data_IF_407420392189
#
_entry.id   IF_407420392189
#
_cell.length_a   1.000
_cell.length_b   1.000
_cell.length_c   1.000
_cell.angle_alpha   90.00
_cell.angle_beta   90.00
_cell.angle_gamma   90.00
#
_symmetry.space_group_name_H-M   'P 1'
#
loop_
_entity.id
_entity.type
_entity.pdbx_description
1 polymer ?
#
# COMPACT_ATOMS: atom_id res chain seq x y z
N UNK A 1 14.81 2.01 4.18
CA UNK A 1 13.82 1.72 6.00
C UNK A 1 12.98 0.60 5.58
N UNK A 2 12.81 -0.25 6.34
CA UNK A 2 12.20 -1.78 5.97
C UNK A 2 11.25 -1.55 7.40
N UNK A 3 9.71 -2.01 7.11
CA UNK A 3 8.91 -2.48 8.18
C UNK A 3 8.63 -4.02 7.78
N UNK A 4 8.48 -4.55 9.27
CA UNK A 4 7.45 -5.72 8.91
C UNK A 4 6.21 -5.96 9.28
N UNK A 5 5.92 -6.62 8.07
CA UNK A 5 4.10 -6.98 8.03
C UNK A 5 3.97 -8.11 7.87
N UNK A 6 3.36 -8.98 8.72
CA UNK A 6 3.17 -10.09 9.15
C UNK A 6 4.45 -11.14 8.86
N UNK A 7 5.13 -11.92 7.94
CA UNK A 7 6.76 -12.05 8.62
C UNK A 7 6.99 -11.32 6.89
N UNK A 8 7.05 -10.61 6.26
CA UNK A 8 7.25 -9.82 4.93
C UNK A 8 8.20 -8.55 5.56
N UNK A 9 9.18 -8.46 4.93
CA UNK A 9 9.86 -7.46 4.70
C UNK A 9 9.28 -6.08 3.91
N UNK A 10 8.65 -5.40 3.93
CA UNK A 10 8.40 -4.29 3.30
C UNK A 10 9.42 -3.02 3.21
N UNK A 11 9.53 -2.69 2.37
CA UNK A 11 10.23 -1.03 1.84
C UNK A 11 9.38 -0.43 2.13
N UNK A 12 9.57 0.74 2.98
CA UNK A 12 9.08 1.76 3.52
C UNK A 12 8.74 1.93 5.31
N UNK A 13 8.09 2.43 5.81
CA UNK A 13 6.93 3.39 4.90
C UNK A 13 7.85 4.86 4.12
N UNK A 14 7.35 5.36 2.88
CA UNK A 14 7.62 6.75 2.30
C UNK A 14 6.88 7.58 2.14
N UNK A 15 6.86 8.75 1.71
CA UNK A 15 5.29 9.59 1.57
C UNK A 15 4.80 9.11 -0.45
N UNK A 16 3.58 9.23 -0.12
CA UNK A 16 3.79 8.67 -1.27
C UNK A 16 4.09 9.38 -2.51
N UNK A 17 3.93 10.79 -1.98
CA UNK A 17 4.86 11.56 -2.81
C UNK A 17 6.19 11.32 -3.14
N UNK A 18 6.52 10.52 -2.58
CA UNK A 18 8.45 10.75 -2.79
C UNK A 18 8.54 9.10 -3.33
N UNK A 19 7.41 8.48 -3.73
CA UNK A 19 7.38 7.60 -4.62
C UNK A 19 8.15 7.29 -6.11
N UNK A 20 8.90 6.74 -6.50
CA UNK A 20 9.96 7.24 -7.74
C UNK A 20 9.83 6.01 -8.57
N UNK A 21 10.47 4.62 -8.41
CA UNK A 21 10.46 4.11 -9.45
C UNK A 21 9.11 3.09 -9.84
N UNK A 22 8.87 2.42 -11.22
CA UNK A 22 8.39 1.77 -11.41
C UNK A 22 8.68 0.12 -11.08
N UNK A 23 7.61 -0.29 -10.37
CA UNK A 23 8.38 -1.96 -10.23
C UNK A 23 7.24 -2.83 -10.56
N UNK A 24 7.60 -3.90 -10.81
CA UNK A 24 6.67 -5.02 -11.07
C UNK A 24 6.31 -6.03 -10.15
N UNK A 25 5.43 -6.82 -9.91
CA UNK A 25 4.43 -7.45 -9.41
C UNK A 25 5.04 -7.20 -8.15
N UNK A 26 3.82 -6.06 -7.24
CA UNK A 26 4.38 -5.96 -6.20
C UNK A 26 2.56 -5.52 -4.48
N UNK A 27 2.77 -5.56 -3.74
CA UNK A 27 1.93 -5.93 -2.51
C UNK A 27 2.41 -4.35 -2.40
N UNK A 28 1.34 -3.32 -2.15
CA UNK A 28 1.36 -2.13 -1.49
C UNK A 28 0.40 -2.21 -0.58
N UNK A 29 0.84 -0.98 0.72
CA UNK A 29 -0.44 -0.57 1.75
C UNK A 29 -0.05 0.64 1.59
N UNK A 30 -1.36 1.62 1.97
CA UNK A 30 -1.11 2.70 2.08
C UNK A 30 -1.88 3.08 3.25
N UNK A 31 -1.12 3.80 3.79
CA UNK A 31 -0.89 4.25 5.59
C UNK A 31 -1.39 5.72 5.54
N UNK A 32 -2.11 6.23 6.50
CA UNK A 32 -2.30 8.01 7.22
C UNK A 32 -1.30 7.52 8.08
N UNK A 33 -0.09 8.71 8.34
CA UNK A 33 0.66 8.85 9.46
C UNK A 33 -0.10 9.93 10.67
N UNK A 34 -0.03 9.32 11.74
CA UNK A 34 -0.89 10.51 12.66
C UNK A 34 -0.16 10.60 13.96
N UNK A 35 -0.89 10.84 14.92
CA UNK A 35 0.35 10.87 16.41
C UNK A 35 -0.05 9.22 16.76
N UNK A 36 -0.43 8.72 16.55
CA UNK A 36 -0.80 7.47 16.43
C UNK A 36 -0.07 6.16 16.16
N UNK A 37 0.94 6.29 14.90
CA UNK A 37 2.03 6.25 14.37
C UNK A 37 1.02 5.67 12.99
N UNK A 38 1.50 4.69 11.82
CA UNK A 38 0.71 5.01 10.68
C UNK A 38 -0.55 3.58 10.49
N UNK A 39 -1.18 4.48 10.05
CA UNK A 39 -3.05 3.95 10.41
C UNK A 39 -3.18 3.11 8.91
N UNK A 40 -3.07 1.46 8.47
CA UNK A 40 -3.82 1.29 7.38
C UNK A 40 -4.66 1.43 7.07
N UNK A 41 -4.55 2.52 6.04
CA UNK A 41 -5.84 2.63 4.65
C UNK A 41 -6.26 1.12 3.91
N UNK A 42 -5.34 1.04 2.92
CA UNK A 42 -6.06 0.24 1.88
C UNK A 42 -4.02 -0.61 1.96
N UNK A 43 -4.76 -1.97 1.38
CA UNK A 43 -3.69 -2.88 1.07
C UNK A 43 -4.19 -3.58 -0.82
N UNK A 44 -2.86 -3.81 -1.00
CA UNK A 44 -3.36 -4.61 -2.66
C UNK A 44 -2.01 -4.64 -3.41
N UNK A 45 -2.76 -5.11 -4.82
CA UNK A 45 -1.81 -6.12 -5.30
C UNK A 45 -1.62 -5.46 -6.93
N UNK A 46 -0.12 -5.66 -7.54
CA UNK A 46 -0.58 -4.98 -8.83
C UNK A 46 0.86 -5.92 -9.64
N UNK A 47 0.61 -5.98 -10.86
CA UNK A 47 1.99 -6.89 -12.06
C UNK A 47 2.29 -5.64 -12.01
N UNK A 48 2.16 -4.12 -12.00
CA UNK A 48 2.95 -3.09 -12.23
C UNK A 48 2.72 -2.00 -11.67
N UNK A 49 3.75 -0.71 -11.62
CA UNK A 49 3.25 0.17 -11.45
C UNK A 49 4.35 1.46 -11.74
N UNK A 50 3.94 1.38 -13.47
CA UNK A 50 4.50 2.06 -13.96
C UNK A 50 4.28 4.03 -14.19
N UNK A 51 2.89 3.77 -14.45
CA UNK A 51 2.12 5.30 -14.42
C UNK A 51 2.40 6.43 -13.12
N UNK A 52 3.30 7.08 -13.04
CA UNK A 52 3.64 8.43 -12.03
C UNK A 52 1.74 8.47 -11.42
N UNK A 53 1.37 8.32 -12.06
CA UNK A 53 -0.57 8.34 -11.04
C UNK A 53 -1.03 7.16 -10.92
N UNK A 54 -0.37 6.32 -11.11
CA UNK A 54 -0.85 5.03 -10.61
C UNK A 54 -1.54 4.58 -9.13
N UNK A 55 -1.03 5.08 -7.61
CA UNK A 55 -1.74 5.19 -6.83
C UNK A 55 -2.91 6.08 -6.95
N UNK A 56 -3.12 7.36 -7.57
CA UNK A 56 -3.97 8.90 -7.16
C UNK A 56 -5.47 8.31 -8.09
N UNK A 57 -5.14 7.37 -9.16
CA UNK A 57 -6.03 6.75 -9.81
C UNK A 57 -6.68 5.82 -9.49
N UNK A 58 -6.67 5.03 -8.08
CA UNK A 58 -6.95 4.00 -7.82
C UNK A 58 -8.50 4.59 -7.12
N UNK A 59 -9.51 3.64 -7.46
CA UNK A 59 -11.51 4.12 -6.89
C UNK A 59 -11.39 4.20 -5.45
N UNK A 60 -10.23 3.99 -4.42
CA UNK A 60 -10.45 4.10 -2.89
C UNK A 60 -9.53 5.20 -2.78
N UNK A 61 -8.84 6.24 -3.56
CA UNK A 61 -8.26 6.96 -3.59
C UNK A 61 -8.86 8.09 -2.75
N UNK A 62 -10.08 8.41 -2.95
CA UNK A 62 -10.93 9.01 -2.35
C UNK A 62 -11.19 8.76 -1.06
N UNK A 63 -11.26 7.46 -0.69
CA UNK A 63 -11.64 7.26 1.00
C UNK A 63 -9.99 7.74 1.60
N UNK A 64 -8.73 7.61 1.12
CA UNK A 64 -7.52 7.53 1.73
C UNK A 64 -7.28 8.70 1.96
N UNK A 65 -7.93 9.85 1.06
CA UNK A 65 -7.53 11.51 0.84
C UNK A 65 -8.72 12.23 2.22
N UNK A 66 -10.26 11.19 2.47
CA UNK A 66 -10.56 11.66 3.54
C UNK A 66 -10.21 11.34 4.64
N UNK A 67 -9.65 10.12 4.79
CA UNK A 67 -8.66 9.87 6.33
C UNK A 67 -7.91 9.93 6.46
N UNK A 68 -6.91 10.42 5.49
CA UNK A 68 -5.76 11.59 5.63
C UNK A 68 -5.48 12.93 5.60
N UNK A 69 -7.02 13.14 4.99
CA UNK A 69 -6.85 14.72 5.21
C UNK A 69 -6.80 15.47 3.79
N UNK A 70 -4.98 14.85 3.48
CA UNK A 70 -4.37 15.16 2.05
C UNK A 70 -3.21 13.79 1.86
N UNK A 71 -2.73 14.33 0.43
CA UNK A 71 -1.46 13.58 -0.07
C UNK A 71 -0.71 13.35 0.35
N UNK A 72 -0.06 14.63 1.03
CA UNK A 72 1.55 14.74 1.43
C UNK A 72 1.26 13.88 3.32
N UNK A 73 0.14 13.35 3.59
CA UNK A 73 0.06 12.80 4.89
C UNK A 73 -0.14 11.41 4.47
N UNK A 74 -0.28 11.25 2.88
CA UNK A 74 0.30 9.35 2.69
C UNK A 74 1.44 9.04 2.86
N UNK A 75 1.25 7.93 3.33
CA UNK A 75 2.57 7.04 3.21
C UNK A 75 2.18 5.39 2.34
N UNK A 76 3.56 5.13 1.55
CA UNK A 76 3.65 3.64 0.68
C UNK A 76 4.09 3.17 1.69
N UNK A 77 3.74 1.61 2.00
CA UNK A 77 5.30 0.48 2.26
C UNK A 77 4.58 -0.77 0.88
N UNK A 78 5.70 -1.01 0.26
CA UNK A 78 5.71 -1.93 -0.73
C UNK A 78 6.91 -3.42 -0.92
N UNK A 79 6.41 -3.97 -1.30
CA UNK A 79 6.89 -5.33 -0.84
C UNK A 79 7.13 -5.87 -2.77
N UNK A 80 7.91 -5.78 -3.17
CA UNK A 80 8.47 -6.78 -4.42
C UNK A 80 8.69 -8.05 -4.61
N UNK A 81 7.83 -8.98 -5.20
CA UNK A 81 7.33 -10.30 -5.07
C UNK A 81 7.93 -10.64 -7.34
N UNK A 82 8.89 -10.37 -7.35
CA UNK A 82 9.22 -10.15 -8.54
C UNK A 82 9.03 -11.98 -9.42
N UNK A 83 9.27 -12.99 -8.79
CA UNK A 83 8.76 -14.31 -9.15
C UNK A 83 7.14 -14.88 -8.62
N UNK A 84 6.29 -14.01 -8.25
CA UNK A 84 5.06 -14.28 -7.78
C UNK A 84 3.87 -14.51 -8.81
N UNK A 85 2.96 -15.30 -8.54
CA UNK A 85 1.57 -15.21 -9.64
C UNK A 85 0.68 -14.81 -8.83
N UNK A 86 -0.13 -13.92 -9.22
CA UNK A 86 -1.21 -13.03 -8.92
C UNK A 86 -1.75 -13.83 -7.76
N UNK A 87 -2.21 -14.60 -8.02
CA UNK A 87 -2.93 -15.51 -6.76
C UNK A 87 -2.25 -15.55 -5.89
N UNK A 88 -0.84 -15.79 -5.66
CA UNK A 88 -0.09 -15.71 -4.36
C UNK A 88 -0.31 -14.12 -3.72
N UNK A 89 0.32 -13.34 -5.22
CA UNK A 89 -0.31 -12.08 -4.01
C UNK A 89 -1.10 -11.69 -3.55
N UNK A 90 -2.62 -12.06 -4.14
CA UNK A 90 -4.03 -11.97 -3.94
C UNK A 90 -4.00 -12.56 -2.44
N UNK A 91 -3.77 -13.97 -2.00
CA UNK A 91 -3.88 -14.34 -0.75
C UNK A 91 -2.72 -13.05 0.18
N UNK A 92 -1.78 -12.75 -0.41
CA UNK A 92 -0.97 -12.17 0.69
C UNK A 92 -1.96 -10.86 0.98
N UNK A 93 -2.44 -10.09 0.37
CA UNK A 93 -3.25 -8.94 0.23
C UNK A 93 -3.89 -9.49 1.59
N UNK A 94 -5.11 -10.61 1.26
CA UNK A 94 -6.31 -11.02 1.85
C UNK A 94 -5.87 -11.42 2.99
N UNK A 95 -4.76 -11.75 3.48
CA UNK A 95 -4.13 -11.82 4.88
C UNK A 95 -3.86 -10.69 6.04
N UNK A 96 -3.04 -9.62 5.21
CA UNK A 96 -3.09 -8.46 4.81
C UNK A 96 -4.16 -7.70 5.70
N UNK A 97 -5.52 -7.53 5.11
CA UNK A 97 -6.65 -7.27 5.07
C UNK A 97 -7.13 -7.83 6.29
N UNK A 98 -7.32 -9.00 6.18
CA UNK A 98 -7.80 -9.42 7.37
C UNK A 98 -7.14 -9.62 8.90
N UNK A 99 -5.89 -9.67 9.11
CA UNK A 99 -5.23 -9.33 10.34
C UNK A 99 -5.12 -7.38 10.43
N UNK A 100 -5.19 -6.58 9.30
CA UNK A 100 -5.01 -5.12 9.80
C UNK A 100 -6.32 -4.27 9.65
N UNK A 101 -7.24 -4.75 8.87
CA UNK A 101 -8.58 -4.42 8.66
C UNK A 101 -8.53 -2.84 7.95
N UNK A 102 -7.92 -2.62 6.90
CA UNK A 102 -7.67 -1.11 6.42
C UNK A 102 -9.02 -0.60 6.55
N UNK A 103 -9.14 0.30 6.63
CA UNK A 103 -10.35 1.45 6.86
C UNK A 103 -10.92 1.68 5.45
N UNK A 104 -10.41 1.88 4.37
CA UNK A 104 -10.70 2.24 2.89
C UNK A 104 -10.70 0.56 2.31
N UNK A 105 -10.47 -0.04 3.04
CA UNK A 105 -10.45 -1.73 1.58
C UNK A 105 -11.89 -2.03 1.74
N UNK A 106 -12.48 -1.62 0.53
CA UNK A 106 -14.28 -1.72 0.53
C UNK A 106 -14.07 -3.11 -0.04
N UNK A 107 -15.65 -3.47 0.80
CA UNK A 107 -16.18 -5.03 0.48
C UNK A 107 -16.77 -5.21 -0.97
#
# INVERSE_FOLDING_TARGET
MTIQILHYEFLGPIKLSEWGPPMDKVIYIIFNQNKSGFIPLYAGESDKTDQNDFFTKNDNFKCWIQHAGNEESLYLAILPLWDSEELERKRIVDKIISKYRPICQTE
#
